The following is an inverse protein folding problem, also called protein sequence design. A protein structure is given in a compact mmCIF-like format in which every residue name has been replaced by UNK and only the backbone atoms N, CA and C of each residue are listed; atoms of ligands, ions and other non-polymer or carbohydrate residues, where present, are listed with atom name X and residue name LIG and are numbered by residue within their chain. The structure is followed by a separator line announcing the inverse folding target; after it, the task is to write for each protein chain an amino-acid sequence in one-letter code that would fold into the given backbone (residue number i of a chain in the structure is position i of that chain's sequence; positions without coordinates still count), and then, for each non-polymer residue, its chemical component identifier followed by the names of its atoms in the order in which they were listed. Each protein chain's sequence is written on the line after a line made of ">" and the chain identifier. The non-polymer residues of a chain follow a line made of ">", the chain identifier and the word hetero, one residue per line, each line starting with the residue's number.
data_IF_972242452046
#
_entry.id   IF_972242452046
#
_cell.length_a   1.000
_cell.length_b   1.000
_cell.length_c   1.000
_cell.angle_alpha   90.00
_cell.angle_beta   90.00
_cell.angle_gamma   90.00
#
_symmetry.space_group_name_H-M   'P 1'
#
loop_
_entity.id
_entity.type
_entity.pdbx_description
1 polymer ?
#
# COMPACT_ATOMS: atom_id res chain seq x y z
N UNK A 1 2.68 10.75 4.48
CA UNK A 1 1.61 10.84 4.01
C UNK A 1 2.35 10.46 2.73
N UNK A 2 1.32 9.30 1.51
CA UNK A 2 2.27 9.05 0.11
C UNK A 2 0.47 9.44 -0.18
N UNK A 3 1.22 9.13 -1.90
CA UNK A 3 0.24 9.42 -2.98
C UNK A 3 -0.53 7.66 -4.03
N UNK A 4 0.65 7.32 -3.43
CA UNK A 4 0.37 5.42 -3.90
C UNK A 4 1.19 5.86 -5.57
N UNK A 5 1.99 6.96 -5.95
CA UNK A 5 2.67 7.19 -7.17
C UNK A 5 4.08 6.35 -6.61
N UNK A 6 4.62 5.33 -7.46
CA UNK A 6 5.69 4.88 -6.70
C UNK A 6 6.56 5.61 -7.58
N UNK A 7 7.94 6.59 -6.99
CA UNK A 7 9.07 7.33 -7.63
C UNK A 7 9.67 6.64 -8.59
N UNK A 8 10.54 5.40 -7.74
CA UNK A 8 11.69 4.31 -8.19
C UNK A 8 10.80 3.10 -7.79
N UNK A 9 12.16 2.05 -7.91
CA UNK A 9 12.08 0.56 -7.28
C UNK A 9 13.52 0.98 -6.57
N UNK A 10 13.61 0.39 -5.24
CA UNK A 10 14.96 0.16 -5.13
C UNK A 10 15.52 -1.74 -4.82
N UNK A 11 16.93 -1.48 -4.56
CA UNK A 11 17.41 -2.85 -3.85
C UNK A 11 17.56 -2.81 -2.25
N UNK A 12 17.46 -3.75 -1.92
CA UNK A 12 17.64 -4.24 -1.10
C UNK A 12 18.66 -4.52 -0.84
N UNK A 13 20.20 -4.29 -0.07
CA UNK A 13 21.26 -4.56 -0.07
C UNK A 13 21.24 -5.09 1.20
N UNK A 14 20.67 -4.77 2.33
CA UNK A 14 21.35 -5.77 3.58
C UNK A 14 20.05 -5.70 4.73
N UNK A 15 19.85 -6.56 5.39
CA UNK A 15 18.68 -7.10 5.93
C UNK A 15 19.22 -7.46 7.31
N UNK A 16 19.10 -6.80 8.44
CA UNK A 16 19.67 -7.27 9.66
C UNK A 16 18.70 -7.35 10.84
N UNK A 17 18.50 -8.57 11.22
CA UNK A 17 17.46 -8.74 12.50
C UNK A 17 17.83 -8.46 13.94
N UNK A 18 17.24 -7.76 14.66
CA UNK A 18 17.52 -7.06 15.69
C UNK A 18 16.70 -7.79 16.72
N UNK A 19 17.04 -7.80 18.31
CA UNK A 19 16.00 -8.56 19.05
C UNK A 19 14.39 -8.35 18.34
N UNK A 20 13.86 -6.57 18.20
CA UNK A 20 12.52 -6.46 18.68
C UNK A 20 12.24 -5.52 17.33
N UNK A 21 13.18 -5.47 16.47
CA UNK A 21 13.18 -4.56 14.67
C UNK A 21 13.97 -5.12 13.93
N UNK A 22 13.69 -5.19 12.82
CA UNK A 22 14.61 -5.03 11.49
C UNK A 22 14.82 -4.10 10.70
N UNK A 23 16.42 -4.11 10.46
CA UNK A 23 17.10 -3.05 9.71
C UNK A 23 17.64 -3.20 8.78
N UNK A 24 16.85 -2.17 7.36
CA UNK A 24 16.80 -2.58 6.10
C UNK A 24 17.63 -1.17 5.45
N UNK A 25 19.00 -1.83 4.67
CA UNK A 25 19.12 -1.31 3.94
C UNK A 25 18.53 -1.09 2.55
N UNK A 26 18.63 0.07 2.02
CA UNK A 26 17.75 -0.32 0.14
C UNK A 26 18.53 1.17 -0.42
N UNK A 27 19.12 0.65 -1.53
CA UNK A 27 19.81 1.24 -2.16
C UNK A 27 18.25 1.60 -3.15
N UNK A 28 17.87 3.09 -3.94
CA UNK A 28 17.13 3.05 -4.71
C UNK A 28 17.52 2.89 -6.72
N UNK A 29 17.01 2.79 -7.30
CA UNK A 29 17.42 2.74 -8.91
C UNK A 29 17.58 3.66 -9.67
N UNK A 30 16.60 4.75 -8.55
CA UNK A 30 17.22 6.34 -9.71
C UNK A 30 17.85 7.07 -9.11
N UNK A 31 18.12 8.06 -9.06
CA UNK A 31 18.20 9.62 -8.31
C UNK A 31 17.21 10.10 -7.51
N UNK A 32 16.97 9.16 -6.33
CA UNK A 32 16.28 9.65 -5.31
C UNK A 32 17.00 11.30 -4.71
N UNK A 33 16.55 12.06 -5.37
CA UNK A 33 17.24 13.24 -5.06
C UNK A 33 17.23 13.26 -3.23
N UNK A 34 18.60 13.62 -2.57
CA UNK A 34 19.04 14.01 -1.11
C UNK A 34 17.48 13.19 -0.20
N UNK A 35 18.10 11.53 0.58
CA UNK A 35 17.16 11.81 1.57
C UNK A 35 17.79 11.73 2.74
N UNK A 36 16.95 12.62 3.45
CA UNK A 36 17.34 13.01 4.95
C UNK A 36 16.99 11.99 5.97
N UNK A 37 17.90 12.36 6.99
CA UNK A 37 17.89 11.31 8.15
C UNK A 37 16.32 11.95 8.71
N UNK A 38 15.79 11.26 9.15
CA UNK A 38 14.06 11.49 9.68
C UNK A 38 12.94 11.33 8.91
N UNK A 39 13.24 11.14 7.45
CA UNK A 39 12.36 11.40 6.23
C UNK A 39 11.54 10.07 6.83
N UNK A 40 10.10 10.38 6.10
CA UNK A 40 9.21 9.22 5.59
C UNK A 40 9.25 8.92 4.53
N UNK A 41 9.73 7.53 4.17
CA UNK A 41 9.40 6.80 3.21
C UNK A 41 8.62 5.88 2.99
N UNK A 42 7.92 5.36 2.07
CA UNK A 42 6.80 4.21 2.12
C UNK A 42 7.76 3.37 1.26
N UNK A 43 8.10 1.55 2.03
CA UNK A 43 9.03 0.80 1.45
C UNK A 43 8.06 0.12 1.18
N UNK A 44 7.25 -0.70 -0.33
CA UNK A 44 6.48 -1.00 -0.54
C UNK A 44 5.11 -1.35 0.14
N UNK A 45 5.08 -0.18 0.65
CA UNK A 45 3.36 0.42 1.13
C UNK A 45 3.73 0.53 2.70
N UNK A 46 4.01 0.29 3.04
CA UNK A 46 4.55 0.69 5.07
C UNK A 46 5.52 1.65 4.86
N UNK A 47 5.11 2.94 5.69
CA UNK A 47 5.53 4.40 5.85
C UNK A 47 6.83 4.00 6.64
N UNK A 48 8.15 3.84 6.85
CA UNK A 48 9.02 3.33 7.38
C UNK A 48 10.13 5.06 7.86
N UNK A 49 10.66 5.31 8.45
CA UNK A 49 11.62 6.37 8.90
C UNK A 49 13.20 5.95 8.74
N UNK A 50 13.53 6.89 8.01
CA UNK A 50 15.08 6.82 7.33
C UNK A 50 16.29 7.21 8.44
N UNK A 51 16.78 6.21 9.06
CA UNK A 51 17.49 6.46 10.53
C UNK A 51 19.06 6.74 9.94
N UNK A 52 19.54 6.33 8.89
CA UNK A 52 20.56 6.64 8.08
C UNK A 52 20.80 7.04 6.65
N UNK A 53 21.54 7.73 6.11
CA UNK A 53 21.75 7.72 4.80
C UNK A 53 23.10 7.84 4.45
N UNK A 54 23.41 7.51 3.19
CA UNK A 54 24.55 7.59 2.44
C UNK A 54 24.28 8.49 0.85
N UNK A 55 25.72 8.79 0.04
CA UNK A 55 24.69 9.00 -1.54
C UNK A 55 24.35 8.17 -2.71
N UNK A 56 24.61 7.03 -2.21
CA UNK A 56 23.70 6.08 -2.68
C UNK A 56 22.35 4.51 -2.10
N UNK A 57 22.45 5.04 -0.98
CA UNK A 57 21.19 3.78 0.27
C UNK A 57 21.19 4.45 1.41
N UNK A 58 19.79 4.28 1.82
CA UNK A 58 19.83 4.68 2.76
C UNK A 58 18.99 3.61 4.11
N UNK A 59 18.80 3.62 5.32
CA UNK A 59 18.35 2.75 6.12
C UNK A 59 17.55 3.27 6.75
N UNK A 60 16.38 2.33 7.02
CA UNK A 60 15.03 2.27 8.05
C UNK A 60 14.74 0.94 8.72
N UNK A 61 14.29 1.17 9.84
CA UNK A 61 13.75 0.52 10.69
C UNK A 61 12.36 -0.38 10.94
N UNK A 62 12.16 -1.49 10.62
CA UNK A 62 10.43 -1.88 10.89
C UNK A 62 9.85 -2.73 12.12
N UNK A 63 9.70 -2.14 12.89
CA UNK A 63 9.41 -2.87 14.11
C UNK A 63 8.19 -4.39 13.91
N UNK A 64 8.26 -4.74 14.88
CA UNK A 64 7.90 -6.27 15.29
C UNK A 64 6.43 -5.89 14.24
N UNK A 65 5.67 -5.16 15.10
CA UNK A 65 4.05 -5.07 14.56
C UNK A 65 4.07 -4.68 13.12
N UNK A 66 4.96 -3.86 12.39
CA UNK A 66 5.01 -3.99 10.76
C UNK A 66 5.37 -5.07 10.03
N UNK A 67 6.00 -5.68 10.62
CA UNK A 67 7.13 -7.52 10.06
C UNK A 67 5.68 -8.18 10.10
N UNK A 68 4.78 -8.03 11.01
CA UNK A 68 3.59 -9.09 11.12
C UNK A 68 2.55 -8.58 10.15
N UNK A 69 2.18 -7.98 9.84
CA UNK A 69 1.45 -6.70 9.03
C UNK A 69 1.94 -7.09 7.72
N UNK A 70 3.52 -6.80 7.39
CA UNK A 70 3.88 -7.02 6.06
C UNK A 70 4.72 -8.04 5.30
N UNK A 71 4.94 -7.98 4.14
CA UNK A 71 5.99 -8.65 3.41
C UNK A 71 7.37 -8.29 3.76
N UNK A 72 7.58 -7.14 4.45
CA UNK A 72 8.86 -6.51 4.40
C UNK A 72 9.52 -7.81 5.88
N UNK A 73 8.92 -8.78 6.35
CA UNK A 73 9.96 -9.94 7.23
C UNK A 73 10.67 -10.52 6.49
N UNK A 74 10.27 -10.97 5.10
CA UNK A 74 10.18 -11.88 3.90
C UNK A 74 11.72 -10.96 3.15
N UNK A 75 12.13 -9.87 3.33
CA UNK A 75 12.93 -9.23 2.38
C UNK A 75 14.62 -9.66 2.41
N UNK A 76 15.04 -9.84 1.78
CA UNK A 76 16.61 -10.37 1.61
C UNK A 76 17.59 -9.43 0.79
N UNK A 77 18.75 -9.33 0.78
CA UNK A 77 19.87 -8.66 -0.47
C UNK A 77 19.06 -9.32 -1.71
N UNK A 78 18.77 -8.22 -2.66
CA UNK A 78 19.05 -8.10 -3.91
C UNK A 78 17.17 -8.43 -4.28
N UNK A 79 16.46 -8.26 -3.17
CA UNK A 79 14.95 -8.31 -2.96
C UNK A 79 14.78 -6.32 -3.65
N UNK A 80 13.37 -6.73 -4.21
CA UNK A 80 12.87 -5.01 -4.80
C UNK A 80 11.88 -4.74 -4.13
N UNK A 81 12.12 -3.49 -3.89
CA UNK A 81 11.17 -2.51 -3.22
C UNK A 81 10.25 -1.12 -3.91
N UNK A 82 9.02 -0.99 -3.99
CA UNK A 82 8.60 0.10 -4.45
C UNK A 82 9.15 1.08 -3.42
N UNK A 83 9.40 2.35 -4.23
CA UNK A 83 9.72 3.46 -3.08
C UNK A 83 8.99 4.82 -3.65
N UNK A 84 8.52 5.55 -2.36
CA UNK A 84 7.45 6.70 -2.50
C UNK A 84 8.00 7.75 -1.39
N UNK A 85 8.55 8.75 -1.26
CA UNK A 85 9.14 9.82 -0.14
C UNK A 85 7.89 10.50 0.15
N UNK A 86 7.39 11.02 1.27
CA UNK A 86 6.54 11.63 1.89
C UNK A 86 6.40 12.69 0.92
N UNK A 87 4.42 12.90 0.61
CA UNK A 87 3.73 14.34 -0.23
C UNK A 87 4.15 15.22 0.25
N UNK A 88 4.45 16.41 -0.28
CA UNK A 88 5.16 17.83 -0.03
C UNK A 88 3.81 18.89 0.08
N UNK A 89 3.09 19.14 0.57
CA UNK A 89 2.63 20.12 1.19
C UNK A 89 1.84 20.97 0.16
N UNK A 90 3.18 21.55 -1.01
CA UNK A 90 3.03 21.87 -1.97
C UNK A 90 2.47 20.94 -3.77
N UNK A 91 2.38 19.93 -3.30
CA UNK A 91 2.98 18.50 -4.69
C UNK A 91 1.09 18.26 -4.71
N UNK A 92 0.86 18.01 -6.01
CA UNK A 92 -0.05 16.63 -6.37
C UNK A 92 -0.63 15.81 -5.63
N UNK A 93 -1.81 15.60 -5.81
CA UNK A 93 -2.33 14.23 -5.48
C UNK A 93 -2.38 13.66 -6.71
N UNK A 94 -1.49 12.50 -7.35
CA UNK A 94 -2.23 11.95 -8.19
C UNK A 94 -2.60 10.82 -8.13
N UNK A 95 -2.65 10.07 -7.04
CA UNK A 95 -3.42 9.06 -6.60
C UNK A 95 -4.72 8.90 -5.75
N UNK A 96 -4.08 8.41 -4.21
CA UNK A 96 -5.10 8.63 -3.26
C UNK A 96 -4.41 9.10 -2.23
N UNK A 97 -5.02 9.18 -0.90
CA UNK A 97 -4.74 9.31 0.28
C UNK A 97 -4.35 8.27 1.18
N UNK A 98 -2.82 7.98 0.69
CA UNK A 98 -1.90 6.60 1.46
C UNK A 98 -1.44 7.22 2.07
N UNK A 99 -1.66 6.61 3.65
CA UNK A 99 -0.96 6.81 5.36
C UNK A 99 0.68 6.20 5.14
N UNK A 100 0.81 4.89 4.54
CA UNK A 100 1.45 3.87 4.80
C UNK A 100 1.32 2.81 6.02
N UNK A 101 0.10 2.97 6.59
CA UNK A 101 -0.29 2.28 7.90
C UNK A 101 -1.36 1.00 6.98
N UNK A 102 -0.24 -0.62 6.80
CA UNK A 102 -0.63 -1.46 6.36
C UNK A 102 -1.49 -2.18 6.70
N UNK A 103 -2.79 -2.61 6.29
CA UNK A 103 -4.03 -3.40 6.69
C UNK A 103 -3.66 -4.95 7.19
N UNK A 104 -2.64 -5.43 6.54
CA UNK A 104 -2.31 -6.71 6.16
C UNK A 104 -1.63 -6.96 4.74
N UNK A 105 -1.56 -8.07 4.74
CA UNK A 105 -1.03 -9.03 2.87
C UNK A 105 -2.13 -9.41 2.40
N UNK A 106 -1.86 -9.56 1.34
CA UNK A 106 -3.03 -10.38 0.22
C UNK A 106 -2.30 -10.84 -0.68
N UNK A 107 -2.82 -12.30 -1.09
CA UNK A 107 -2.24 -13.19 -1.81
C UNK A 107 -2.70 -12.71 -3.59
N UNK A 108 -2.04 -12.70 -4.57
CA UNK A 108 -2.32 -12.63 -6.00
C UNK A 108 -2.61 -13.96 -6.83
N UNK A 109 -4.07 -14.11 -6.85
CA UNK A 109 -4.97 -15.47 -7.03
C UNK A 109 -4.75 -16.07 -8.57
N UNK A 110 -4.55 -14.80 -9.81
CA UNK A 110 -4.36 -15.14 -11.21
C UNK A 110 -3.72 -13.39 -11.46
N UNK A 111 -3.52 -13.96 -12.88
CA UNK A 111 -2.71 -12.91 -13.11
C UNK A 111 -3.20 -12.97 -15.13
N UNK A 112 -4.24 -12.09 -15.56
CA UNK A 112 -4.48 -12.07 -17.40
C UNK A 112 -3.44 -10.80 -17.85
N UNK A 113 -3.46 -11.33 -18.84
CA UNK A 113 -2.66 -9.94 -19.99
C UNK A 113 -3.89 -9.83 -20.55
N UNK A 114 -4.68 -8.60 -20.66
CA UNK A 114 -5.29 -8.14 -21.52
C UNK A 114 -4.77 -6.33 -22.11
N UNK A 115 -4.63 -6.87 -23.39
CA UNK A 115 -3.44 -6.10 -24.61
C UNK A 115 -2.43 -5.73 -23.91
N UNK A 116 -2.03 -4.63 -23.30
CA UNK A 116 -0.63 -4.33 -23.11
C UNK A 116 -0.70 -4.39 -21.45
N UNK A 117 -1.96 -4.09 -20.85
CA UNK A 117 -1.96 -4.51 -19.63
C UNK A 117 -2.38 -5.67 -19.07
N UNK A 118 -2.32 -5.37 -17.47
CA UNK A 118 -2.13 -6.99 -16.75
C UNK A 118 -3.34 -7.17 -16.07
N UNK A 119 -4.19 -7.91 -15.84
CA UNK A 119 -5.05 -7.70 -14.71
C UNK A 119 -5.14 -8.96 -13.97
N UNK A 120 -4.85 -8.29 -12.64
CA UNK A 120 -4.23 -9.30 -11.26
C UNK A 120 -5.67 -9.13 -10.57
N UNK A 121 -5.83 -10.19 -10.43
CA UNK A 121 -7.09 -10.69 -9.31
C UNK A 121 -6.32 -11.12 -7.94
N UNK A 122 -6.65 -10.08 -6.44
CA UNK A 122 -5.91 -10.46 -5.18
C UNK A 122 -7.23 -11.16 -4.43
N UNK A 123 -6.85 -11.77 -3.61
CA UNK A 123 -7.69 -12.46 -2.45
C UNK A 123 -8.30 -11.36 -1.51
N UNK A 124 -9.67 -10.95 -1.26
CA UNK A 124 -9.95 -10.76 -0.07
C UNK A 124 -10.60 -11.28 0.92
N UNK A 125 -9.85 -11.46 2.11
CA UNK A 125 -10.48 -12.42 3.24
C UNK A 125 -11.87 -11.18 3.90
N UNK A 126 -13.03 -11.80 4.25
CA UNK A 126 -13.97 -11.03 4.78
C UNK A 126 -13.40 -10.28 5.71
N UNK A 127 -13.01 -10.29 6.38
CA UNK A 127 -12.61 -8.95 7.75
C UNK A 127 -12.56 -7.55 6.79
N UNK A 128 -12.10 -7.97 5.59
CA UNK A 128 -11.64 -5.90 4.96
C UNK A 128 -13.14 -6.22 3.48
N UNK A 129 -13.56 -6.76 3.67
CA UNK A 129 -14.91 -6.26 2.52
C UNK A 129 -16.02 -5.32 3.12
N UNK A 130 -15.77 -4.42 4.06
CA UNK A 130 -16.45 -3.35 4.68
C UNK A 130 -15.30 -2.20 4.29
N UNK A 131 -14.27 -2.42 4.09
CA UNK A 131 -13.14 -1.40 3.38
C UNK A 131 -12.78 -0.86 1.97
N UNK A 132 -13.47 -1.76 0.80
CA UNK A 132 -13.16 -1.76 -0.05
C UNK A 132 -14.97 -1.48 -1.04
N UNK A 133 -14.45 -0.96 -2.11
CA UNK A 133 -15.71 -0.58 -3.09
C UNK A 133 -15.59 -1.16 -4.53
N UNK A 134 -16.25 -1.04 -5.38
CA UNK A 134 -16.39 -1.02 -6.76
C UNK A 134 -16.15 0.05 -7.26
N UNK A 135 -15.35 0.39 -7.99
CA UNK A 135 -14.14 1.27 -8.72
C UNK A 135 -14.13 2.68 -7.60
N UNK A 136 -13.06 2.08 -6.27
CA UNK A 136 -12.76 3.02 -5.26
C UNK A 136 -11.50 2.36 -5.38
N UNK A 137 -10.47 3.10 -4.57
CA UNK A 137 -9.20 3.01 -4.04
C UNK A 137 -8.49 1.65 -3.44
N UNK A 138 -7.73 1.12 -3.59
CA UNK A 138 -6.68 0.54 -2.96
C UNK A 138 -4.84 0.72 -3.24
N UNK A 139 -4.47 0.66 -2.16
CA UNK A 139 -3.11 0.47 -2.33
C UNK A 139 -2.43 -0.81 -2.01
N UNK A 140 -1.62 -1.14 -3.30
CA UNK A 140 -0.93 -2.60 -3.11
C UNK A 140 0.47 -2.79 -3.05
N UNK A 141 1.48 -2.93 -2.11
CA UNK A 141 2.20 -2.71 -2.42
C UNK A 141 2.78 -1.22 -2.38
N UNK A 142 1.96 -0.14 -1.72
CA UNK A 142 2.59 1.16 -2.30
C UNK A 142 1.74 1.60 -3.11
N UNK A 143 0.89 0.81 -4.35
CA UNK A 143 0.68 1.73 -5.93
C UNK A 143 -0.79 1.82 -5.27
N UNK A 144 -1.14 3.04 -5.93
CA UNK A 144 -2.84 3.26 -5.86
C UNK A 144 -3.13 2.65 -6.92
N UNK A 145 -4.33 2.19 -6.64
CA UNK A 145 -4.81 1.15 -7.86
C UNK A 145 -6.61 0.91 -7.83
N UNK A 146 -7.08 1.23 -9.12
CA UNK A 146 -8.17 1.17 -8.96
C UNK A 146 -9.10 -0.38 -9.10
N UNK A 147 -10.38 -0.41 -8.32
CA UNK A 147 -10.73 -1.61 -8.18
C UNK A 147 -11.68 -1.85 -9.14
N UNK A 148 -11.21 -2.67 -10.09
CA UNK A 148 -12.29 -3.01 -11.51
C UNK A 148 -13.55 -4.07 -11.82
N UNK A 149 -13.05 -4.63 -10.66
CA UNK A 149 -13.94 -5.72 -10.13
C UNK A 149 -13.94 -6.16 -8.70
N UNK A 150 -15.13 -5.97 -8.25
CA UNK A 150 -15.74 -6.48 -6.78
C UNK A 150 -15.97 -7.78 -6.71
N UNK A 151 -15.80 -9.37 -6.39
CA UNK A 151 -16.21 -9.77 -6.05
C UNK A 151 -16.49 -10.12 -4.54
N UNK A 152 -16.76 -11.60 -3.98
CA UNK A 152 -17.57 -11.76 -2.71
C UNK A 152 -16.31 -11.95 -1.84
N UNK A 153 -15.14 -12.42 -2.28
CA UNK A 153 -13.51 -13.04 -1.92
C UNK A 153 -12.65 -12.73 -2.27
N UNK A 154 -12.13 -11.46 -3.46
CA UNK A 154 -11.64 -11.75 -4.53
C UNK A 154 -11.83 -10.04 -4.74
N UNK A 155 -10.75 -9.36 -5.58
CA UNK A 155 -11.11 -8.25 -6.55
C UNK A 155 -10.03 -8.25 -7.64
N UNK A 156 -10.38 -7.34 -8.67
CA UNK A 156 -9.17 -7.45 -9.61
C UNK A 156 -8.91 -5.61 -9.54
N UNK A 157 -7.86 -5.97 -9.94
CA UNK A 157 -7.13 -4.46 -10.28
C UNK A 157 -6.24 -4.68 -11.47
N UNK A 158 -6.57 -3.34 -12.76
CA UNK A 158 -5.56 -3.13 -13.72
C UNK A 158 -4.05 -2.23 -13.55
N UNK A 159 -2.94 -3.18 -14.54
CA UNK A 159 -2.13 -2.40 -14.20
C UNK A 159 -1.95 -1.97 -16.03
N UNK A 160 -1.37 -0.46 -15.93
CA UNK A 160 -1.26 -0.24 -17.16
C UNK A 160 0.26 -0.08 -17.79
N UNK A 161 0.86 -0.36 -18.70
CA UNK A 161 2.47 -0.64 -19.38
C UNK A 161 2.98 0.27 -18.33
N UNK A 162 2.59 1.40 -17.85
CA UNK A 162 3.65 2.66 -17.35
C UNK A 162 3.62 1.85 -15.37
N UNK A 163 2.87 1.58 -14.97
CA UNK A 163 2.93 0.91 -13.66
C UNK A 163 3.67 -0.65 -13.45
N UNK A 164 3.37 -0.99 -14.45
CA UNK A 164 4.49 -2.25 -14.77
C UNK A 164 5.90 -1.71 -15.05
N UNK A 165 6.03 -0.90 -15.63
CA UNK A 165 7.47 -0.83 -15.97
C UNK A 165 7.99 0.31 -14.76
N UNK A 166 6.95 1.27 -14.11
CA UNK A 166 8.14 1.90 -12.85
C UNK A 166 7.74 0.90 -11.18
N UNK A 167 7.47 -0.68 -11.43
CA UNK A 167 6.67 -0.83 -10.40
C UNK A 167 7.76 -2.40 -10.26
N UNK A 168 7.61 -2.98 -8.66
CA UNK A 168 7.72 -4.47 -9.10
C UNK A 168 7.03 -5.03 -9.05
N UNK A 169 5.52 -4.66 -9.84
CA UNK A 169 4.53 -5.43 -10.03
C UNK A 169 4.49 -5.70 -11.39
N UNK A 170 5.47 -4.94 -12.64
CA UNK A 170 5.61 -5.63 -13.74
C UNK A 170 6.02 -6.84 -13.47
N UNK A 171 6.55 -7.50 -12.55
CA UNK A 171 7.31 -9.39 -11.93
C UNK A 171 6.10 -10.22 -11.75
N UNK A 172 5.23 -9.27 -11.20
CA UNK A 172 4.16 -10.17 -10.34
C UNK A 172 3.86 -11.55 -10.54
N UNK A 173 3.62 -12.43 -9.83
CA UNK A 173 3.31 -13.94 -9.70
C UNK A 173 2.40 -14.40 -9.29
N UNK A 174 1.50 -15.33 -9.63
CA UNK A 174 0.69 -15.54 -9.06
C UNK A 174 1.15 -17.06 -7.65
N UNK A 175 0.35 -16.44 -6.47
CA UNK A 175 0.80 -16.99 -4.87
C UNK A 175 2.19 -15.22 -4.70
N UNK A 176 2.55 -15.15 -4.83
CA UNK A 176 3.28 -13.51 -4.25
C UNK A 176 1.73 -12.94 -3.32
N UNK A 177 2.85 -12.37 -2.53
CA UNK A 177 2.11 -12.23 -1.45
C UNK A 177 2.09 -9.84 -1.40
N UNK A 178 1.21 -9.03 -1.62
CA UNK A 178 0.76 -7.99 -1.92
C UNK A 178 0.72 -7.11 -0.06
N UNK A 179 1.31 -5.96 0.33
CA UNK A 179 0.84 -5.47 1.26
C UNK A 179 -0.32 -4.77 0.80
N UNK A 180 -1.48 -4.72 1.90
CA UNK A 180 -2.29 -3.69 1.49
C UNK A 180 -2.73 -2.64 2.44
N UNK A 181 -3.22 -1.66 1.54
CA UNK A 181 -4.02 -0.69 2.55
C UNK A 181 -5.06 -0.02 1.96
N UNK A 182 -6.05 -0.49 2.39
CA UNK A 182 -7.28 0.05 1.99
C UNK A 182 -7.69 2.06 1.82
N UNK A 183 -8.38 2.31 1.30
CA UNK A 183 -8.83 4.01 1.54
C UNK A 183 -9.12 4.16 2.88
N UNK A 184 -8.57 5.18 3.46
CA UNK A 184 -8.80 5.86 4.85
C UNK A 184 -10.16 6.46 4.81
N UNK A 185 -10.65 6.36 3.70
CA UNK A 185 -12.54 7.23 3.87
C UNK A 185 -12.72 5.90 4.26
N UNK A 186 -12.88 4.99 3.41
CA UNK A 186 -13.66 3.50 3.25
C UNK A 186 -13.71 2.95 4.76
N UNK A 187 -12.59 2.76 5.40
CA UNK A 187 -12.07 2.61 6.87
C UNK A 187 -13.13 3.80 8.26
N UNK A 188 -12.78 4.71 7.44
CA UNK A 188 -14.01 6.19 8.79
C UNK A 188 -15.33 5.47 8.70
N UNK A 189 -15.26 5.16 7.06
CA UNK A 189 -17.27 5.30 7.17
C UNK A 189 -17.49 3.66 7.97
N UNK A 190 -16.48 2.41 7.23
CA UNK A 190 -17.16 1.51 7.92
C UNK A 190 -17.57 1.20 9.73
N UNK A 191 -16.30 2.01 10.59
CA UNK A 191 -15.93 2.09 11.85
C UNK A 191 -17.34 2.71 11.90
N UNK A 192 -17.71 4.07 11.58
CA UNK A 192 -18.84 5.06 12.26
C UNK A 192 -19.97 4.04 12.06
N UNK A 193 -20.02 3.28 10.89
CA UNK A 193 -21.65 2.73 10.82
C UNK A 193 -21.79 1.84 11.65
N UNK A 194 -20.45 1.10 12.24
CA UNK A 194 -20.36 -0.22 13.01
C UNK A 194 -20.74 0.64 14.69
N UNK A 195 -19.91 1.71 14.68
CA UNK A 195 -20.02 2.48 16.09
C UNK A 195 -21.88 2.78 15.75
N UNK A 196 -22.46 2.85 15.47
CA UNK A 196 -24.14 3.49 15.31
C UNK A 196 -24.90 2.58 15.42
N UNK A 197 -24.31 1.04 15.52
CA UNK A 197 -25.11 0.20 15.99
C UNK A 197 -26.57 -0.38 14.84
N UNK A 198 -25.56 -0.42 13.54
CA UNK A 198 -26.59 -1.23 12.36
C UNK A 198 -27.63 -1.05 11.93
N UNK A 199 -28.16 0.22 12.54
CA UNK A 199 -29.33 0.31 12.07
C UNK A 199 -29.95 1.42 10.79
N UNK A 200 -29.63 0.43 9.57
CA UNK A 200 -29.30 0.96 8.39
C UNK A 200 -30.66 1.48 7.91
N UNK A 201 -31.29 2.15 8.42
CA UNK A 201 -32.66 3.01 7.92
C UNK A 201 -32.35 4.41 8.54
N UNK A 202 -31.88 4.87 7.43
CA UNK A 202 -32.42 6.29 7.60
C UNK A 202 -33.57 6.29 7.71
N UNK A 203 -34.11 6.44 8.82
CA UNK A 203 -35.82 7.00 8.90
C UNK A 203 -35.37 8.22 8.87
N UNK A 204 -36.34 9.33 8.51
CA UNK A 204 -37.06 10.59 8.63
C UNK A 204 -36.53 11.41 10.14
N UNK A 205 -36.85 10.49 10.97
CA UNK A 205 -36.42 10.65 12.32
C UNK A 205 -35.27 10.79 12.53
N UNK A 206 -34.26 10.19 11.94
CA UNK A 206 -32.84 9.95 12.36
C UNK A 206 -32.28 11.03 11.36
N UNK A 207 -32.93 11.29 10.49
CA UNK A 207 -32.41 12.48 9.35
C UNK A 207 -32.47 14.02 10.52
N UNK A 208 -33.66 14.01 10.97
CA UNK A 208 -34.31 15.10 12.08
C UNK A 208 -33.52 15.29 13.55
N UNK A 209 -32.67 14.03 13.63
CA UNK A 209 -32.25 14.29 14.76
C UNK A 209 -30.73 14.71 14.68
N UNK A 210 -30.22 14.65 13.59
CA UNK A 210 -28.72 15.57 13.01
C UNK A 210 -28.96 16.49 12.05
N UNK A 211 -30.18 17.21 12.69
CA UNK A 211 -30.48 18.80 12.43
C UNK A 211 -30.93 19.13 10.91
N UNK A 212 -31.63 18.51 10.23
CA UNK A 212 -31.97 18.58 8.64
C UNK A 212 -33.71 18.10 8.92
#
# INVERSE_FOLDING_TARGET
>A
MFTGLIECVGAVRQVVPRENYLVITIEPDASFESVEDGESIAVSGPCLTVVTHDDRSFTVEASQDTLKLTTLGRLRAGSKVNLERALRADARLGGHFVTGHIDGTLTIKQIRRIGRSLRAKVDLPQRFVSFIVDRGSVALDGISLTVIELGKADFSVNLIPETQARTTWGNLKVGDAANVEFDLIGKYIARFLAASGGSSELTLDAIRRMGY
#
